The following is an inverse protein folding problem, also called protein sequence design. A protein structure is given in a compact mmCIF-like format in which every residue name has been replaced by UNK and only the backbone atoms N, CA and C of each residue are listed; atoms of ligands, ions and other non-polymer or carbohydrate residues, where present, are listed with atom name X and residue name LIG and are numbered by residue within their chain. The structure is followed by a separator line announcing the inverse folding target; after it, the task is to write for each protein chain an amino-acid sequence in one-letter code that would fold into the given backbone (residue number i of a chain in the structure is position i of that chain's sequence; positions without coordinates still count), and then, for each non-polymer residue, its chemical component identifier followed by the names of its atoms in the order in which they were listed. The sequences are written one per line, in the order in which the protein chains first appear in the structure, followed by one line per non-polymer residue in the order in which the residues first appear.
data_IF_444339391464
#
_entry.id   IF_444339391464
#
_cell.length_a   1.000
_cell.length_b   1.000
_cell.length_c   1.000
_cell.angle_alpha   90.00
_cell.angle_beta   90.00
_cell.angle_gamma   90.00
#
_symmetry.space_group_name_H-M   'P 1'
#
loop_
_entity.id
_entity.type
_entity.pdbx_description
1 polymer ?
#
# COMPACT_ATOMS: atom_id res chain seq x y z
N UNK A 1 -2.64 -67.82 18.47
CA UNK A 1 -2.95 -66.04 19.37
C UNK A 1 -3.57 -65.62 18.07
N UNK A 2 -4.95 -65.98 17.97
CA UNK A 2 -6.15 -64.92 18.23
C UNK A 2 -5.94 -63.63 18.54
N UNK A 3 -6.45 -62.80 17.53
CA UNK A 3 -7.55 -62.31 17.47
C UNK A 3 -8.12 -62.02 15.80
N UNK A 4 -9.25 -62.57 15.27
CA UNK A 4 -9.98 -61.94 14.78
C UNK A 4 -11.12 -61.79 15.41
N UNK A 5 -12.16 -61.57 14.49
CA UNK A 5 -14.03 -61.71 14.82
C UNK A 5 -14.53 -60.20 15.40
N UNK A 6 -15.34 -59.67 14.44
CA UNK A 6 -16.51 -59.81 13.64
C UNK A 6 -17.93 -59.34 14.82
N UNK A 7 -18.84 -58.65 14.38
CA UNK A 7 -19.63 -58.74 13.27
C UNK A 7 -21.14 -58.35 13.12
N UNK A 8 -21.36 -57.68 12.14
CA UNK A 8 -22.83 -58.21 11.50
C UNK A 8 -24.06 -56.98 12.38
N UNK A 9 -25.48 -56.25 11.47
CA UNK A 9 -26.19 -56.57 10.49
C UNK A 9 -27.19 -57.06 11.84
N UNK A 10 -28.13 -56.42 12.08
CA UNK A 10 -29.73 -56.24 10.73
C UNK A 10 -30.55 -55.85 11.25
N UNK A 11 -31.58 -55.13 10.28
CA UNK A 11 -32.66 -54.76 10.80
C UNK A 11 -33.27 -53.78 11.08
N UNK A 12 -34.06 -53.02 10.26
CA UNK A 12 -35.61 -52.33 9.82
C UNK A 12 -37.02 -52.56 10.01
N UNK A 13 -38.02 -52.56 10.52
CA UNK A 13 -38.37 -50.88 9.75
C UNK A 13 -39.79 -50.72 10.37
N UNK A 14 -40.18 -49.31 10.23
CA UNK A 14 -41.89 -48.59 10.26
C UNK A 14 -42.10 -47.89 11.51
N UNK A 15 -42.48 -46.70 11.08
CA UNK A 15 -43.08 -45.61 12.08
C UNK A 15 -43.45 -44.86 11.35
N UNK A 16 -44.61 -44.44 10.72
CA UNK A 16 -45.68 -43.22 10.56
C UNK A 16 -45.08 -41.61 10.43
N UNK A 17 -45.77 -41.31 9.55
CA UNK A 17 -46.04 -39.51 9.40
C UNK A 17 -47.31 -38.91 10.70
N UNK A 18 -46.68 -37.71 11.02
CA UNK A 18 -47.44 -36.79 11.52
C UNK A 18 -47.56 -35.36 10.93
N UNK A 19 -48.13 -34.86 9.89
CA UNK A 19 -47.96 -33.56 9.90
C UNK A 19 -48.01 -32.46 10.91
N UNK A 20 -46.93 -31.31 10.82
CA UNK A 20 -47.55 -30.47 11.49
C UNK A 20 -46.68 -29.43 10.69
N UNK A 21 -47.57 -28.64 10.28
CA UNK A 21 -47.53 -26.90 9.63
C UNK A 21 -47.48 -26.26 10.51
N UNK A 22 -46.37 -25.49 10.72
CA UNK A 22 -45.88 -24.48 11.30
C UNK A 22 -45.69 -22.83 11.10
N UNK A 23 -45.90 -22.29 10.13
CA UNK A 23 -45.27 -20.95 9.73
C UNK A 23 -44.59 -20.35 10.17
N UNK A 24 -43.59 -19.08 10.29
CA UNK A 24 -43.31 -18.45 11.12
C UNK A 24 -43.48 -16.85 9.93
N UNK A 25 -44.14 -15.79 10.79
CA UNK A 25 -44.56 -14.74 11.04
C UNK A 25 -43.58 -13.72 9.88
N UNK A 26 -43.77 -13.39 9.29
CA UNK A 26 -43.49 -11.71 8.60
C UNK A 26 -43.48 -10.86 8.78
N UNK A 27 -42.52 -10.77 10.27
CA UNK A 27 -42.64 -9.02 10.66
C UNK A 27 -41.73 -8.23 9.91
N UNK A 28 -42.72 -7.16 9.64
CA UNK A 28 -42.39 -5.97 9.06
C UNK A 28 -41.54 -5.53 9.33
N UNK A 29 -40.47 -4.36 8.89
CA UNK A 29 -39.50 -3.57 9.82
C UNK A 29 -39.99 -2.66 8.43
N UNK A 30 -40.90 -1.67 8.79
CA UNK A 30 -40.85 -0.44 8.06
C UNK A 30 -39.76 0.46 8.63
N UNK A 31 -38.71 0.39 8.19
CA UNK A 31 -37.67 1.81 8.10
C UNK A 31 -38.51 3.35 7.29
N UNK A 32 -38.45 4.60 8.01
CA UNK A 32 -38.38 5.70 7.18
C UNK A 32 -37.74 6.29 6.06
N UNK A 33 -38.21 6.30 4.87
CA UNK A 33 -37.49 7.52 4.06
C UNK A 33 -36.54 8.33 4.65
N UNK A 34 -35.04 7.66 4.09
CA UNK A 34 -34.37 9.44 3.93
C UNK A 34 -35.10 10.11 3.10
N UNK A 35 -35.12 11.23 3.39
CA UNK A 35 -35.84 12.30 2.91
C UNK A 35 -34.35 13.57 3.26
N UNK A 36 -33.23 13.54 2.15
CA UNK A 36 -32.50 14.17 1.93
C UNK A 36 -32.94 15.90 1.78
N UNK A 37 -32.91 16.79 2.67
CA UNK A 37 -33.13 17.97 2.21
C UNK A 37 -32.32 18.36 1.39
N UNK A 38 -32.71 19.39 0.31
CA UNK A 38 -32.08 19.98 -0.65
C UNK A 38 -32.16 21.70 0.43
N UNK A 39 -30.70 21.75 0.63
CA UNK A 39 -30.64 23.16 1.14
C UNK A 39 -29.31 23.51 0.48
N UNK A 40 -29.94 25.07 0.25
CA UNK A 40 -29.61 25.95 -0.86
C UNK A 40 -28.94 27.06 -0.17
N UNK A 41 -27.26 26.16 -0.24
CA UNK A 41 -26.16 27.31 -0.09
C UNK A 41 -26.01 28.43 -0.59
N UNK A 42 -26.04 29.71 0.15
CA UNK A 42 -25.37 30.95 -0.67
C UNK A 42 -23.94 30.79 -1.34
N UNK A 43 -23.63 31.56 -2.38
CA UNK A 43 -22.54 31.05 -2.80
C UNK A 43 -21.84 32.29 -2.29
N UNK A 44 -20.95 32.36 -1.06
CA UNK A 44 -19.64 33.41 -0.86
C UNK A 44 -18.62 32.99 -2.19
N UNK A 45 -18.63 34.14 -2.77
CA UNK A 45 -17.35 34.12 -3.45
C UNK A 45 -15.74 34.48 -3.29
N UNK A 46 -15.20 33.35 -2.63
CA UNK A 46 -13.89 33.47 -2.22
C UNK A 46 -13.20 32.86 -3.47
N UNK A 47 -12.19 34.01 -4.48
CA UNK A 47 -11.15 33.73 -5.58
C UNK A 47 -10.68 32.26 -4.76
N UNK A 48 -11.27 31.24 -5.29
CA UNK A 48 -10.98 29.69 -5.41
C UNK A 48 -9.30 29.62 -6.20
N UNK A 49 -8.18 29.51 -5.48
CA UNK A 49 -6.99 29.46 -6.82
C UNK A 49 -7.46 28.01 -7.47
N UNK A 50 -7.36 27.73 -8.34
CA UNK A 50 -7.49 26.79 -9.36
C UNK A 50 -6.24 25.50 -8.97
N UNK A 51 -7.38 24.73 -7.91
CA UNK A 51 -6.67 23.23 -7.65
C UNK A 51 -5.88 22.87 -8.63
N UNK A 52 -5.12 22.69 -9.25
CA UNK A 52 -3.75 22.55 -9.95
C UNK A 52 -2.79 22.64 -9.30
N UNK A 53 -2.31 21.82 -8.18
CA UNK A 53 -1.05 22.27 -7.56
C UNK A 53 -1.52 21.38 -6.05
N UNK A 54 -2.39 20.83 -5.86
CA UNK A 54 -3.00 20.33 -4.74
C UNK A 54 -1.82 19.64 -3.86
N UNK A 55 -1.15 18.63 -4.07
CA UNK A 55 -0.08 18.40 -3.13
C UNK A 55 1.45 18.99 -2.72
N UNK A 56 1.75 18.99 -1.66
CA UNK A 56 2.89 20.14 -0.89
C UNK A 56 4.24 19.36 -2.19
N UNK A 57 5.14 20.67 -2.62
CA UNK A 57 6.17 20.12 -2.99
C UNK A 57 7.43 19.58 -2.08
N UNK A 58 7.52 18.29 -2.91
CA UNK A 58 8.52 17.01 -1.85
C UNK A 58 9.80 17.85 -1.53
N UNK A 59 10.69 18.98 -1.54
CA UNK A 59 11.46 19.49 -1.34
C UNK A 59 11.18 20.20 -0.63
N UNK A 60 10.04 20.71 0.29
CA UNK A 60 9.36 21.93 0.99
C UNK A 60 10.09 20.59 2.34
N UNK A 61 9.61 19.55 2.38
CA UNK A 61 9.79 18.26 3.41
C UNK A 61 11.43 18.91 3.52
N UNK A 62 12.47 18.86 2.93
CA UNK A 62 13.49 19.03 3.30
C UNK A 62 13.70 20.19 3.58
N UNK A 63 13.73 21.23 2.82
CA UNK A 63 13.99 22.76 3.00
C UNK A 63 13.58 23.27 4.51
N UNK A 64 11.83 22.77 4.54
CA UNK A 64 11.45 23.48 6.01
C UNK A 64 9.86 22.49 5.62
N UNK A 65 10.36 21.34 6.74
CA UNK A 65 9.45 20.44 7.16
C UNK A 65 8.06 20.62 7.69
N UNK A 66 8.12 22.13 8.93
CA UNK A 66 6.60 22.59 8.79
C UNK A 66 5.92 23.14 8.24
N UNK A 67 6.28 24.24 7.23
CA UNK A 67 5.54 24.52 6.48
C UNK A 67 4.92 23.41 5.61
N UNK A 68 5.87 21.83 4.79
CA UNK A 68 5.35 21.11 3.99
C UNK A 68 4.24 20.67 4.85
N UNK A 69 4.11 20.07 6.03
CA UNK A 69 3.11 19.53 6.87
C UNK A 69 2.17 20.27 7.02
N UNK A 70 2.19 21.90 7.22
CA UNK A 70 0.97 22.82 7.31
C UNK A 70 0.14 22.68 5.75
N UNK A 71 0.80 22.51 4.59
CA UNK A 71 0.37 22.50 3.18
C UNK A 71 -0.46 21.05 4.13
N UNK A 72 0.08 19.99 4.23
CA UNK A 72 -0.72 18.61 4.53
C UNK A 72 -1.76 19.08 5.12
N UNK A 73 -1.74 19.56 6.46
CA UNK A 73 -2.95 19.87 7.08
C UNK A 73 -4.29 20.58 6.63
N UNK A 74 -3.52 21.59 5.61
CA UNK A 74 -4.51 22.35 5.16
C UNK A 74 -5.40 21.30 3.83
N UNK A 75 -4.82 20.67 3.27
CA UNK A 75 -5.33 19.82 1.92
C UNK A 75 -6.43 18.64 3.43
N UNK A 76 -6.02 18.17 4.68
CA UNK A 76 -6.68 17.06 5.07
C UNK A 76 -8.01 18.53 5.84
N UNK A 77 -7.68 18.97 6.17
CA UNK A 77 -8.93 19.91 6.22
C UNK A 77 -10.40 20.78 5.54
N UNK A 78 -9.57 20.64 4.24
CA UNK A 78 -10.46 20.70 3.65
C UNK A 78 -10.90 19.50 2.92
N UNK A 79 -10.79 18.78 3.57
CA UNK A 79 -11.53 17.54 2.88
C UNK A 79 -12.18 16.96 4.14
N UNK A 80 -12.19 17.14 5.78
CA UNK A 80 -12.28 17.11 6.78
C UNK A 80 -13.71 16.93 7.21
N UNK A 81 -14.56 15.68 7.33
CA UNK A 81 -16.03 15.56 7.49
C UNK A 81 -16.46 14.81 6.08
N UNK A 82 -15.90 14.93 5.03
CA UNK A 82 -15.69 14.46 3.64
C UNK A 82 -15.62 13.13 3.71
N UNK A 83 -16.21 11.79 3.74
CA UNK A 83 -15.10 10.37 2.99
C UNK A 83 -14.22 10.94 2.12
N UNK A 84 -12.20 10.72 2.71
CA UNK A 84 -11.19 10.80 1.91
C UNK A 84 -11.94 10.28 0.37
N UNK A 85 -12.44 9.58 0.18
CA UNK A 85 -13.64 9.34 -1.55
C UNK A 85 -14.48 10.20 -1.84
N UNK A 86 -15.08 11.18 -1.09
CA UNK A 86 -15.77 12.34 -1.94
C UNK A 86 -14.71 13.06 -2.69
N UNK A 87 -13.59 13.36 -2.98
CA UNK A 87 -12.30 13.64 -3.76
C UNK A 87 -12.17 12.74 -4.80
N UNK A 88 -12.35 11.30 -4.58
CA UNK A 88 -13.90 11.27 -5.44
C UNK A 88 -13.83 9.52 -5.89
N UNK A 89 -15.15 9.03 -6.32
CA UNK A 89 -15.53 7.81 -7.41
C UNK A 89 -14.32 8.58 -8.93
N UNK A 90 -14.18 9.45 -8.94
CA UNK A 90 -13.18 9.75 -10.03
C UNK A 90 -12.24 9.71 -9.98
N UNK A 91 -11.32 9.87 -8.49
CA UNK A 91 -9.97 9.81 -8.66
C UNK A 91 -9.86 8.42 -8.22
N UNK A 92 -10.77 7.41 -7.60
CA UNK A 92 -10.65 6.02 -7.74
C UNK A 92 -11.01 5.37 -9.52
N UNK A 93 -11.65 6.64 -10.20
CA UNK A 93 -12.15 6.27 -11.65
C UNK A 93 -10.64 6.34 -12.40
N UNK A 94 -10.26 7.21 -11.76
CA UNK A 94 -8.50 8.06 -12.29
C UNK A 94 -7.67 7.20 -12.49
N UNK A 95 -7.20 6.38 -11.01
CA UNK A 95 -6.54 5.49 -10.68
C UNK A 95 -6.79 4.36 -11.23
N UNK A 96 -7.81 3.52 -11.42
CA UNK A 96 -8.47 2.93 -12.07
C UNK A 96 -8.03 2.76 -13.58
N UNK A 97 -8.18 3.82 -14.17
CA UNK A 97 -8.56 4.05 -15.53
C UNK A 97 -7.09 3.75 -16.03
N UNK A 98 -5.82 4.72 -15.47
CA UNK A 98 -4.65 4.65 -15.43
C UNK A 98 -4.16 3.22 -15.37
N UNK A 99 -4.51 2.38 -14.28
CA UNK A 99 -4.32 1.05 -14.13
C UNK A 99 -4.77 -0.02 -15.46
N UNK A 100 -6.22 0.44 -16.02
CA UNK A 100 -6.55 -0.33 -16.83
C UNK A 100 -5.94 0.15 -18.34
N UNK A 101 -5.63 1.19 -18.83
CA UNK A 101 -4.81 1.46 -19.51
C UNK A 101 -2.77 0.82 -19.65
N UNK A 102 -2.74 0.35 -18.38
CA UNK A 102 -1.44 -0.40 -18.46
C UNK A 102 -1.69 -1.91 -18.72
N UNK A 103 -3.05 -2.25 -18.16
CA UNK A 103 -3.72 -3.24 -18.49
C UNK A 103 -3.72 -3.72 -20.29
N UNK A 104 -4.09 -2.92 -21.13
CA UNK A 104 -3.99 -3.57 -22.31
C UNK A 104 -3.01 -4.29 -22.84
N UNK A 105 -1.62 -3.48 -22.76
CA UNK A 105 -0.99 -4.07 -23.19
C UNK A 105 -0.65 -5.36 -22.27
N UNK A 106 -0.36 -6.55 -22.64
CA UNK A 106 0.48 -7.61 -21.69
C UNK A 106 1.97 -7.60 -21.12
N UNK A 107 2.67 -6.34 -21.94
CA UNK A 107 3.95 -6.55 -20.62
C UNK A 107 3.82 -5.37 -19.44
N UNK A 108 2.46 -4.40 -20.19
CA UNK A 108 2.57 -3.53 -18.71
C UNK A 108 1.54 -4.33 -17.92
N UNK A 109 0.56 -5.26 -17.95
CA UNK A 109 0.50 -5.90 -17.05
C UNK A 109 0.91 -6.53 -16.23
N UNK A 110 2.07 -7.47 -17.00
CA UNK A 110 3.22 -8.39 -16.09
C UNK A 110 3.80 -7.59 -15.01
N UNK A 111 4.01 -6.15 -15.78
CA UNK A 111 5.05 -4.73 -15.03
C UNK A 111 4.03 -4.58 -13.77
N UNK A 112 2.63 -4.39 -14.05
CA UNK A 112 1.54 -3.57 -13.16
C UNK A 112 1.52 -5.30 -11.73
N UNK A 113 1.42 -6.47 -12.09
CA UNK A 113 1.33 -7.39 -11.07
C UNK A 113 2.77 -7.35 -10.64
N UNK A 114 3.88 -7.28 -11.25
CA UNK A 114 5.00 -7.57 -10.51
C UNK A 114 5.31 -6.49 -9.87
N UNK A 115 4.95 -5.11 -9.66
CA UNK A 115 4.23 -4.18 -9.01
C UNK A 115 3.63 -3.97 -7.39
N UNK A 116 2.49 -4.92 -7.83
CA UNK A 116 1.73 -5.33 -6.85
C UNK A 116 2.66 -6.34 -5.63
N UNK A 117 2.66 -7.09 -7.10
CA UNK A 117 3.72 -8.43 -5.55
C UNK A 117 4.59 -7.74 -5.28
N UNK A 118 5.54 -7.33 -5.67
CA UNK A 118 6.43 -6.75 -4.84
C UNK A 118 6.06 -5.70 -3.46
N UNK A 119 5.11 -4.82 -3.73
CA UNK A 119 4.72 -3.86 -2.86
C UNK A 119 4.44 -4.88 -1.70
N UNK A 120 3.72 -5.89 -1.94
CA UNK A 120 2.83 -6.48 -0.86
C UNK A 120 4.26 -7.66 0.05
N UNK A 121 4.90 -7.63 -0.54
CA UNK A 121 6.72 -8.69 -0.49
C UNK A 121 7.52 -7.73 0.41
N UNK A 122 7.26 -6.38 -0.30
CA UNK A 122 8.48 -5.53 0.86
C UNK A 122 7.02 -5.25 2.10
N UNK A 123 6.10 -4.83 2.04
CA UNK A 123 5.15 -4.71 3.13
C UNK A 123 5.29 -5.75 4.17
N UNK A 124 5.27 -7.29 4.33
CA UNK A 124 5.91 -8.15 4.40
C UNK A 124 7.11 -8.15 5.08
N UNK A 125 8.19 -8.00 4.52
CA UNK A 125 9.56 -7.57 4.76
C UNK A 125 9.68 -6.45 5.78
N UNK A 126 8.86 -5.29 5.70
CA UNK A 126 8.53 -4.41 7.11
C UNK A 126 8.04 -4.22 8.02
N UNK A 127 7.29 -5.26 7.82
CA UNK A 127 6.23 -6.06 9.03
C UNK A 127 6.98 -6.84 9.92
N UNK A 128 8.18 -7.36 9.27
CA UNK A 128 8.91 -8.74 10.06
C UNK A 128 9.95 -7.78 10.68
N UNK A 129 10.68 -7.05 9.97
CA UNK A 129 11.85 -6.00 10.11
C UNK A 129 11.27 -5.40 11.73
N UNK A 130 9.92 -4.88 11.59
CA UNK A 130 9.28 -4.43 12.34
C UNK A 130 9.38 -5.06 13.41
N UNK A 131 8.88 -6.13 13.73
CA UNK A 131 9.23 -7.08 14.65
C UNK A 131 10.06 -7.19 15.74
N UNK A 132 10.62 -8.04 14.53
CA UNK A 132 12.36 -8.37 15.03
C UNK A 132 12.89 -7.06 16.10
N UNK A 133 12.80 -5.62 15.23
CA UNK A 133 13.33 -4.19 15.89
C UNK A 133 12.82 -3.95 16.82
N UNK A 134 11.44 -4.29 16.95
CA UNK A 134 10.49 -3.35 18.17
C UNK A 134 10.54 -4.06 19.47
N UNK A 135 10.42 -5.32 18.85
CA UNK A 135 9.98 -6.63 20.03
C UNK A 135 10.61 -6.55 21.21
N UNK A 136 12.44 -6.64 21.27
CA UNK A 136 13.10 -6.54 22.56
C UNK A 136 13.22 -5.04 23.39
N UNK A 137 12.57 -3.82 22.32
CA UNK A 137 12.33 -2.71 23.13
C UNK A 137 11.03 -2.49 24.00
N UNK A 138 9.60 -3.26 24.00
CA UNK A 138 8.80 -3.00 24.21
C UNK A 138 8.54 -4.26 25.52
N UNK A 139 9.32 -5.35 25.12
CA UNK A 139 9.28 -6.52 26.33
C UNK A 139 10.03 -5.88 27.58
N UNK A 140 11.18 -4.97 27.47
CA UNK A 140 11.88 -4.27 28.45
C UNK A 140 11.44 -2.88 28.69
N UNK A 141 9.97 -2.90 28.32
CA UNK A 141 9.51 -1.25 28.72
C UNK A 141 9.81 -0.44 28.70
N UNK A 142 11.06 -0.18 28.00
CA UNK A 142 11.91 1.34 27.55
C UNK A 142 11.41 1.89 26.52
N UNK A 143 10.38 1.07 25.41
CA UNK A 143 10.20 1.79 24.47
C UNK A 143 8.63 3.01 24.53
N UNK A 144 7.88 2.27 25.56
CA UNK A 144 6.56 2.17 25.88
C UNK A 144 6.74 3.80 26.77
N UNK A 145 7.55 3.41 27.90
CA UNK A 145 7.47 4.24 28.95
C UNK A 145 8.62 5.83 28.40
N UNK A 146 9.65 5.25 27.37
CA UNK A 146 10.27 6.59 26.75
C UNK A 146 9.49 7.20 25.67
N UNK A 147 8.56 6.71 24.54
CA UNK A 147 7.31 7.47 24.31
C UNK A 147 6.46 8.55 25.00
N UNK A 148 5.89 7.95 25.87
CA UNK A 148 4.89 8.22 26.20
C UNK A 148 5.83 9.35 27.94
N UNK A 149 6.99 9.10 28.22
CA UNK A 149 7.31 10.46 28.72
C UNK A 149 7.55 11.49 28.04
N UNK A 150 7.88 11.27 26.48
CA UNK A 150 7.92 11.82 25.84
C UNK A 150 7.29 13.60 25.69
N UNK A 151 7.41 14.75 25.92
CA UNK A 151 6.01 15.94 25.22
C UNK A 151 5.56 16.05 24.63
N UNK A 152 4.22 16.56 24.18
CA UNK A 152 3.72 16.59 23.16
C UNK A 152 4.67 17.28 21.79
N UNK A 153 5.47 17.99 22.26
CA UNK A 153 6.27 18.97 21.15
C UNK A 153 6.83 17.66 20.47
N UNK A 154 7.83 16.91 21.95
CA UNK A 154 8.77 16.33 20.94
C UNK A 154 8.44 15.20 20.46
N UNK A 155 7.35 14.33 20.44
CA UNK A 155 6.62 13.42 19.88
C UNK A 155 6.22 13.91 18.28
N UNK A 156 5.83 15.32 18.22
CA UNK A 156 5.15 15.73 17.20
C UNK A 156 6.65 16.08 15.65
N UNK A 157 7.75 16.41 16.71
CA UNK A 157 9.12 16.37 15.98
C UNK A 157 9.24 15.25 15.89
N UNK A 158 9.16 14.27 16.35
CA UNK A 158 9.70 12.32 16.03
C UNK A 158 9.16 12.07 14.74
N UNK A 159 7.52 12.37 14.69
CA UNK A 159 6.44 11.81 13.65
C UNK A 159 7.06 12.94 12.50
N UNK A 160 7.35 13.85 12.81
CA UNK A 160 7.34 14.45 11.09
C UNK A 160 8.61 14.28 10.24
N UNK A 161 9.73 13.99 11.64
CA UNK A 161 11.18 13.61 11.03
C UNK A 161 10.90 12.46 10.35
N UNK A 162 9.58 11.16 11.22
CA UNK A 162 9.75 10.00 10.41
C UNK A 162 8.86 10.03 8.99
N UNK A 163 7.71 11.37 8.90
CA UNK A 163 7.54 11.28 7.80
C UNK A 163 8.09 12.07 6.48
N UNK A 164 8.99 13.07 7.04
CA UNK A 164 9.71 13.46 5.99
C UNK A 164 10.73 12.36 5.69
N UNK A 165 11.55 11.58 6.17
CA UNK A 165 12.49 10.22 6.13
C UNK A 165 11.28 9.47 5.05
N UNK A 166 10.08 9.22 5.59
CA UNK A 166 9.49 8.08 4.71
C UNK A 166 9.35 8.92 3.39
N UNK A 167 8.42 9.40 3.52
CA UNK A 167 7.87 10.69 2.50
C UNK A 167 8.92 10.49 1.15
N UNK A 168 9.96 10.72 1.49
CA UNK A 168 11.44 11.59 0.55
C UNK A 168 11.77 9.99 0.15
N UNK A 169 12.10 8.73 1.00
CA UNK A 169 12.56 7.55 0.55
C UNK A 169 11.78 7.39 -0.72
N UNK A 170 10.49 7.27 -1.11
CA UNK A 170 10.39 7.04 -2.83
C UNK A 170 9.09 7.79 -2.88
N UNK A 171 8.80 8.20 -4.32
CA UNK A 171 7.76 9.25 -4.74
C UNK A 171 6.46 8.63 -4.52
N UNK A 172 6.11 7.29 -4.53
CA UNK A 172 4.99 6.72 -4.45
C UNK A 172 4.33 6.97 -2.80
N UNK A 173 5.42 6.90 -1.59
CA UNK A 173 5.35 7.32 -0.43
C UNK A 173 5.05 8.40 -0.10
N UNK A 174 5.32 9.52 -0.83
CA UNK A 174 4.77 11.27 -0.66
C UNK A 174 3.47 11.06 -0.77
N UNK A 175 2.85 10.67 -2.48
CA UNK A 175 1.35 10.16 -2.76
C UNK A 175 0.69 9.36 -1.87
N UNK A 176 0.96 8.80 -1.46
CA UNK A 176 0.34 7.58 -0.31
C UNK A 176 0.15 7.90 1.33
N UNK A 177 0.54 9.38 1.30
CA UNK A 177 -0.09 10.15 2.76
C UNK A 177 -1.03 10.72 2.39
N UNK A 178 -1.71 10.93 1.34
CA UNK A 178 -3.30 10.99 0.84
C UNK A 178 -4.26 10.33 1.46
N UNK A 179 -3.18 8.70 1.80
CA UNK A 179 -4.34 7.42 2.25
C UNK A 179 -4.47 7.59 3.82
N UNK A 180 -3.82 8.53 4.55
CA UNK A 180 -3.17 8.24 5.76
C UNK A 180 -3.59 9.36 6.72
N UNK A 181 -4.90 9.90 6.43
CA UNK A 181 -4.94 11.03 7.22
C UNK A 181 -5.20 11.38 8.45
N UNK A 182 -5.97 9.91 8.61
CA UNK A 182 -6.18 9.56 9.98
C UNK A 182 -4.71 9.07 11.18
N UNK A 183 -4.16 7.94 10.68
CA UNK A 183 -2.82 7.74 10.95
C UNK A 183 -1.89 8.24 11.36
N UNK A 184 -1.81 9.64 10.04
CA UNK A 184 -0.25 10.03 10.07
C UNK A 184 -0.34 11.91 10.86
N UNK A 185 -1.07 11.95 11.18
CA UNK A 185 -1.29 13.44 11.11
C UNK A 185 -0.51 13.42 12.51
N UNK A 186 0.48 14.84 12.48
CA UNK A 186 1.52 15.22 13.31
C UNK A 186 0.13 15.60 14.96
N UNK A 187 -0.65 16.75 14.47
CA UNK A 187 -1.26 16.68 15.67
C UNK A 187 -2.12 15.61 16.58
N UNK A 188 -2.44 14.50 15.82
CA UNK A 188 -3.06 13.37 16.17
C UNK A 188 -2.01 12.42 17.45
N UNK A 189 -0.60 12.34 17.20
CA UNK A 189 0.50 12.26 17.75
C UNK A 189 1.14 12.73 18.85
N UNK A 190 0.77 13.99 18.79
CA UNK A 190 1.02 14.96 19.85
C UNK A 190 -0.10 14.87 21.16
N UNK A 191 -0.98 14.58 20.90
CA UNK A 191 -2.17 14.99 21.99
C UNK A 191 -1.72 13.78 23.07
N UNK A 192 -1.83 12.43 22.58
CA UNK A 192 -2.50 10.96 23.59
C UNK A 192 -0.87 10.39 22.98
N UNK A 193 0.07 10.51 21.74
CA UNK A 193 0.96 9.22 21.75
C UNK A 193 0.53 7.48 21.65
N UNK A 194 -0.62 7.46 22.05
CA UNK A 194 -1.34 6.14 22.15
C UNK A 194 -1.08 5.58 20.55
N UNK A 195 -1.70 6.51 19.75
CA UNK A 195 -2.07 6.14 17.81
C UNK A 195 -0.64 5.72 17.55
N UNK A 196 0.36 5.82 17.88
CA UNK A 196 1.63 5.48 17.23
C UNK A 196 1.82 4.00 17.96
N UNK A 197 1.50 4.06 19.44
CA UNK A 197 1.96 2.24 19.34
C UNK A 197 0.73 1.37 19.13
N UNK A 198 -0.48 1.98 19.34
CA UNK A 198 -1.57 0.98 18.61
C UNK A 198 -0.82 0.56 17.10
N UNK A 199 -0.17 2.00 16.07
CA UNK A 199 0.31 1.60 14.81
C UNK A 199 1.24 0.85 15.04
N UNK A 200 1.83 0.47 15.84
CA UNK A 200 2.98 -0.31 16.32
C UNK A 200 2.52 -1.31 16.29
N UNK A 201 2.26 -2.19 17.44
CA UNK A 201 1.15 -3.19 17.46
C UNK A 201 0.76 -3.93 16.63
N UNK A 202 -0.29 -3.25 15.54
CA UNK A 202 -1.07 -3.55 14.39
C UNK A 202 -0.17 -3.75 13.16
N UNK A 203 1.21 -3.58 13.26
CA UNK A 203 2.09 -3.49 11.95
C UNK A 203 3.39 -4.90 12.48
N UNK A 204 3.26 -5.02 13.92
CA UNK A 204 4.27 -6.25 14.56
C UNK A 204 3.20 -7.59 13.84
N UNK A 205 4.19 -8.65 13.41
CA UNK A 205 3.94 -10.10 13.37
C UNK A 205 3.48 -10.66 14.87
N UNK A 206 1.90 -11.20 15.30
CA UNK A 206 1.07 -11.62 15.80
C UNK A 206 2.08 -13.25 16.40
N UNK A 207 3.01 -13.41 15.79
CA UNK A 207 3.49 -14.73 15.97
C UNK A 207 4.83 -14.46 16.90
N UNK A 208 5.17 -13.13 16.47
CA UNK A 208 6.58 -13.00 17.69
C UNK A 208 7.81 -13.03 16.49
N UNK A 209 9.05 -12.44 17.09
CA UNK A 209 10.44 -12.35 16.67
C UNK A 209 10.56 -13.41 15.74
N UNK A 210 10.71 -14.66 15.61
CA UNK A 210 11.14 -15.93 15.10
C UNK A 210 10.37 -15.83 14.02
N UNK A 211 9.22 -15.67 13.46
CA UNK A 211 8.58 -15.87 12.76
C UNK A 211 8.99 -15.02 11.67
N UNK A 212 9.87 -15.67 10.62
CA UNK A 212 10.67 -15.20 9.21
C UNK A 212 9.51 -14.44 8.47
N UNK A 213 9.37 -13.60 7.84
CA UNK A 213 8.47 -12.56 6.74
C UNK A 213 7.09 -13.34 6.63
N UNK A 214 6.05 -12.52 7.00
CA UNK A 214 4.38 -13.25 6.75
C UNK A 214 4.43 -13.53 5.41
N UNK A 215 3.41 -14.96 4.68
CA UNK A 215 3.52 -15.15 3.37
C UNK A 215 2.40 -13.61 2.74
N UNK A 216 1.65 -13.28 3.59
CA UNK A 216 0.58 -12.24 3.13
C UNK A 216 0.78 -10.98 4.32
N UNK A 217 0.82 -10.09 3.91
CA UNK A 217 0.60 -8.57 5.11
C UNK A 217 -0.49 -8.60 5.91
N UNK A 218 -0.92 -8.17 6.77
CA UNK A 218 -1.51 -7.72 7.50
C UNK A 218 -1.77 -6.26 7.10
N UNK A 219 -3.08 -5.59 7.29
CA UNK A 219 -3.33 -4.20 6.46
C UNK A 219 -4.08 -3.41 8.14
N UNK A 220 -3.51 -2.53 8.48
CA UNK A 220 -3.66 -1.59 9.24
C UNK A 220 -5.51 -1.22 9.30
N UNK A 221 -6.36 -1.77 9.90
CA UNK A 221 -7.63 -1.49 10.19
C UNK A 221 -8.07 0.16 9.62
N UNK A 222 -9.17 -0.12 8.90
CA UNK A 222 -10.02 1.65 9.24
C UNK A 222 -11.04 1.47 8.11
N UNK A 223 -12.00 1.86 8.93
CA UNK A 223 -13.63 1.64 8.61
C UNK A 223 -13.88 1.79 6.59
N UNK A 224 -12.83 3.12 6.61
CA UNK A 224 -13.48 3.12 5.07
C UNK A 224 -12.80 2.27 3.98
N UNK A 225 -11.28 1.92 4.30
CA UNK A 225 -11.20 0.87 3.41
C UNK A 225 -11.06 -0.51 3.56
N UNK A 226 -11.66 -0.75 5.14
CA UNK A 226 -12.23 -1.99 5.36
C UNK A 226 -13.73 -2.54 4.63
N UNK A 227 -14.32 -1.09 4.56
CA UNK A 227 -15.90 -1.15 3.27
C UNK A 227 -15.36 -1.26 1.87
N UNK A 228 -14.29 -0.67 1.54
CA UNK A 228 -13.65 -0.77 0.24
C UNK A 228 -13.27 -2.26 -0.32
N UNK A 229 -12.78 -2.85 0.38
CA UNK A 229 -12.19 -4.23 0.39
C UNK A 229 -13.65 -4.95 0.93
N UNK A 230 -14.36 -5.04 1.50
CA UNK A 230 -15.64 -5.91 1.81
C UNK A 230 -16.51 -5.60 0.25
N UNK A 231 -16.75 -4.22 -0.34
CA UNK A 231 -17.41 -4.47 -1.33
C UNK A 231 -17.35 -4.86 -2.54
N UNK A 232 -15.52 -4.71 -2.63
CA UNK A 232 -14.31 -5.84 -3.82
C UNK A 232 -14.47 -6.71 -3.56
N UNK A 233 -14.82 -7.26 -2.63
CA UNK A 233 -14.86 -9.05 -2.42
C UNK A 233 -16.27 -9.48 -2.98
N UNK A 234 -17.37 -8.73 -2.59
CA UNK A 234 -18.95 -9.02 -2.76
C UNK A 234 -19.13 -8.59 -4.67
N UNK A 235 -18.62 -7.86 -5.32
CA UNK A 235 -18.28 -7.46 -6.53
C UNK A 235 -18.21 -8.58 -7.06
N UNK A 236 -18.90 -9.75 -7.67
CA UNK A 236 -18.61 -10.84 -8.40
C UNK A 236 -18.04 -10.40 -10.02
N UNK A 237 -18.04 -8.62 -9.92
CA UNK A 237 -17.59 -8.31 -11.31
C UNK A 237 -16.49 -7.66 -11.53
N UNK A 238 -15.75 -6.88 -10.18
CA UNK A 238 -14.43 -6.83 -9.88
C UNK A 238 -13.46 -7.09 -11.17
N UNK A 239 -13.08 -6.62 -11.87
CA UNK A 239 -12.04 -6.42 -12.81
C UNK A 239 -10.64 -6.95 -12.60
N UNK A 240 -9.44 -7.61 -12.72
CA UNK A 240 -8.21 -7.41 -12.52
C UNK A 240 -7.84 -6.09 -12.57
N UNK A 241 -8.06 -5.03 -13.25
CA UNK A 241 -7.54 -4.05 -12.54
C UNK A 241 -7.89 -3.38 -11.47
N UNK A 242 -8.85 -3.62 -10.96
CA UNK A 242 -9.60 -2.87 -10.08
C UNK A 242 -8.94 -3.70 -9.01
N UNK A 243 -8.75 -4.72 -8.54
CA UNK A 243 -7.85 -5.82 -7.87
C UNK A 243 -6.62 -5.21 -7.43
N UNK A 244 -5.99 -4.93 -8.72
CA UNK A 244 -4.31 -4.68 -8.59
C UNK A 244 -4.10 -3.34 -8.21
N UNK A 245 -5.44 -2.27 -8.21
CA UNK A 245 -5.78 -0.96 -7.59
C UNK A 245 -5.84 -0.99 -6.43
N UNK A 246 -6.85 -1.50 -5.76
CA UNK A 246 -6.98 -1.86 -4.33
C UNK A 246 -5.86 -2.24 -3.54
N UNK A 247 -4.78 -2.99 -3.74
CA UNK A 247 -4.18 -3.77 -3.49
C UNK A 247 -2.58 -2.99 -3.34
N UNK A 248 -2.66 -2.40 -4.72
CA UNK A 248 -1.29 -1.09 -4.54
C UNK A 248 -2.24 0.22 -3.28
N UNK A 249 -2.79 -0.17 -3.42
CA UNK A 249 -3.32 1.73 -2.81
C UNK A 249 -3.13 1.22 -1.12
N UNK A 250 -3.78 -0.61 -0.95
CA UNK A 250 -3.59 -0.83 0.51
C UNK A 250 -1.83 -1.01 0.83
N UNK A 251 -1.29 -1.62 -0.11
CA UNK A 251 0.57 -1.59 0.14
C UNK A 251 1.19 -0.45 -0.02
N UNK A 252 0.84 0.59 -0.61
CA UNK A 252 1.46 2.20 -0.26
C UNK A 252 1.10 2.75 0.73
N UNK A 253 -0.24 2.58 1.48
CA UNK A 253 -0.57 3.14 2.45
C UNK A 253 0.03 2.32 3.72
N UNK A 254 0.24 0.89 3.91
CA UNK A 254 0.58 0.57 4.99
C UNK A 254 2.27 0.46 4.97
N UNK A 255 2.94 0.68 3.39
CA UNK A 255 4.21 0.87 3.46
C UNK A 255 4.34 2.17 4.06
N UNK A 256 3.69 3.22 3.91
CA UNK A 256 4.29 4.70 4.36
C UNK A 256 4.10 4.63 5.94
N UNK A 257 2.77 4.24 6.20
CA UNK A 257 2.94 3.61 7.80
C UNK A 257 4.10 3.13 8.32
N UNK A 258 4.06 2.13 7.71
CA UNK A 258 5.28 1.11 8.77
C UNK A 258 6.90 2.03 8.52
N UNK A 259 7.02 2.53 7.62
CA UNK A 259 8.34 3.46 7.49
C UNK A 259 8.14 4.66 8.22
N UNK A 260 7.07 5.40 8.67
CA UNK A 260 7.15 6.31 9.44
C UNK A 260 7.42 5.75 10.46
N UNK A 261 6.79 5.36 11.47
CA UNK A 261 6.73 3.90 12.45
C UNK A 261 8.78 3.93 12.78
N UNK A 262 8.54 2.77 11.80
CA UNK A 262 10.24 2.40 11.60
C UNK A 262 11.21 3.63 12.49
N UNK A 263 11.09 4.92 11.39
CA UNK A 263 11.98 5.86 11.48
C UNK A 263 12.04 6.65 13.33
N UNK A 264 10.28 6.65 13.10
CA UNK A 264 10.15 7.30 14.50
C UNK A 264 10.94 6.43 15.87
N UNK A 265 10.83 5.09 15.77
CA UNK A 265 11.40 3.93 16.55
C UNK A 265 13.08 4.03 16.87
N UNK A 266 13.78 4.57 15.57
CA UNK A 266 14.79 4.91 15.22
C UNK A 266 15.18 6.22 16.11
N UNK A 267 14.40 7.02 16.01
CA UNK A 267 14.54 8.44 16.96
C UNK A 267 14.13 8.17 18.25
N UNK A 268 13.18 7.50 18.66
CA UNK A 268 13.02 7.26 19.72
C UNK A 268 14.29 6.60 20.88
N UNK A 269 14.79 5.64 20.12
CA UNK A 269 16.10 4.55 20.31
C UNK A 269 17.30 5.10 20.54
N UNK A 270 17.51 6.43 19.92
CA UNK A 270 18.48 7.40 19.52
C UNK A 270 19.85 6.28 18.66
N UNK A 271 18.69 5.73 17.95
CA UNK A 271 19.55 4.72 16.89
C UNK A 271 19.78 5.76 15.78
N UNK A 272 20.93 5.57 14.59
CA UNK A 272 21.16 6.37 13.56
C UNK A 272 19.84 5.88 12.69
N UNK A 273 19.09 6.55 11.72
CA UNK A 273 18.20 6.18 10.58
C UNK A 273 19.65 5.56 9.88
N UNK A 274 18.48 4.67 9.43
CA UNK A 274 19.40 3.58 8.20
C UNK A 274 19.48 4.59 6.73
N UNK A 275 20.64 4.44 6.67
CA UNK A 275 21.31 4.78 5.56
C UNK A 275 20.68 5.08 4.36
N UNK A 276 19.57 5.58 3.87
CA UNK A 276 18.42 5.86 2.74
C UNK A 276 18.24 4.10 2.37
N UNK A 277 17.23 4.00 2.79
CA UNK A 277 16.50 2.42 2.27
C UNK A 277 16.98 2.30 0.86
N UNK A 278 17.89 1.43 0.25
CA UNK A 278 18.79 1.48 -0.53
C UNK A 278 17.21 0.72 -1.92
N UNK A 279 16.94 1.28 -2.82
CA UNK A 279 16.03 0.72 -3.64
C UNK A 279 16.77 -0.30 -4.94
N UNK A 280 16.02 -1.43 -5.31
CA UNK A 280 16.31 -2.00 -6.52
C UNK A 280 16.46 -0.51 -7.63
N UNK A 281 17.56 -0.91 -8.32
CA UNK A 281 17.14 0.15 -9.68
C UNK A 281 16.65 -0.77 -10.37
N UNK A 282 15.68 -0.74 -11.22
CA UNK A 282 14.53 -0.97 -12.50
C UNK A 282 15.11 -0.35 -14.01
N UNK A 283 15.79 -1.52 -14.14
CA UNK A 283 16.09 -0.83 -15.83
C UNK A 283 15.38 -0.80 -17.16
N UNK A 284 13.86 -0.62 -16.84
CA UNK A 284 13.39 -0.92 -18.33
C UNK A 284 12.82 0.74 -17.75
N UNK A 285 13.03 1.36 -19.10
CA UNK A 285 12.79 3.07 -19.34
C UNK A 285 11.28 2.13 -19.85
N UNK A 286 9.89 2.76 -19.15
CA UNK A 286 8.54 2.92 -19.59
C UNK A 286 8.29 3.03 -21.41
N UNK A 287 7.86 2.01 -22.10
CA UNK A 287 7.86 3.05 -22.82
C UNK A 287 6.72 4.17 -23.01
N UNK A 288 6.44 5.28 -23.33
CA UNK A 288 6.03 6.30 -23.49
C UNK A 288 4.54 5.63 -23.72
N UNK A 289 3.35 5.83 -23.20
CA UNK A 289 1.82 5.74 -23.54
C UNK A 289 1.81 6.20 -24.85
N UNK A 290 0.83 5.78 -25.82
CA UNK A 290 0.45 7.14 -27.09
C UNK A 290 -0.37 8.53 -26.12
N UNK A 291 0.00 9.16 -26.82
CA UNK A 291 -0.17 10.44 -25.02
C UNK A 291 -1.72 10.95 -25.46
N UNK A 292 -2.33 10.40 -26.69
CA UNK A 292 -3.50 11.32 -27.36
C UNK A 292 -4.93 10.58 -26.79
N UNK A 293 -4.70 9.57 -26.19
CA UNK A 293 -6.04 8.15 -26.07
C UNK A 293 -6.43 9.17 -24.39
N UNK A 294 -5.15 9.06 -23.52
CA UNK A 294 -5.16 9.51 -22.15
C UNK A 294 -5.59 10.74 -22.09
N UNK A 295 -5.38 11.27 -23.35
CA UNK A 295 -5.77 12.95 -22.87
C UNK A 295 -7.15 12.96 -23.07
N UNK A 296 -7.92 12.27 -24.02
CA UNK A 296 -9.17 12.52 -24.54
C UNK A 296 -10.30 11.99 -23.57
N UNK A 297 -9.76 10.86 -22.87
CA UNK A 297 -10.79 10.63 -21.46
C UNK A 297 -11.04 11.30 -20.42
N UNK A 298 -9.40 11.94 -20.00
CA UNK A 298 -9.50 12.88 -18.64
C UNK A 298 -10.25 14.09 -18.78
N UNK A 299 -10.20 14.07 -20.34
CA UNK A 299 -11.25 15.45 -20.85
C UNK A 299 -12.65 15.09 -21.11
N UNK A 300 -12.82 14.00 -21.25
CA UNK A 300 -14.11 13.74 -21.22
C UNK A 300 -14.72 13.63 -19.88
N UNK A 301 -13.91 12.82 -18.57
CA UNK A 301 -14.17 12.68 -16.89
C UNK A 301 -13.96 13.95 -16.24
N UNK A 302 -13.24 14.89 -16.62
CA UNK A 302 -13.06 16.21 -15.79
C UNK A 302 -13.87 17.40 -17.04
N UNK A 303 -13.69 17.39 -17.73
CA UNK A 303 -13.91 18.69 -18.65
C UNK A 303 -12.42 18.98 -19.33
N UNK A 304 -12.63 19.50 -20.44
CA UNK A 304 -11.00 20.24 -21.30
C UNK A 304 -10.07 20.74 -20.86
N UNK A 305 -10.96 21.47 -19.82
CA UNK A 305 -9.65 22.88 -19.32
C UNK A 305 -9.10 22.25 -17.66
N UNK A 306 -10.26 21.53 -16.56
CA UNK A 306 -9.87 20.84 -15.86
C UNK A 306 -8.68 19.99 -16.15
N UNK A 307 -8.72 18.85 -17.31
CA UNK A 307 -8.23 17.93 -17.78
C UNK A 307 -6.62 18.42 -18.39
N UNK A 308 -6.53 19.28 -18.57
CA UNK A 308 -5.25 20.30 -19.34
C UNK A 308 -4.68 20.51 -18.36
N UNK A 309 -5.25 21.18 -17.15
CA UNK A 309 -4.74 21.62 -16.68
C UNK A 309 -3.94 20.57 -15.00
N UNK A 310 -4.91 19.50 -14.81
CA UNK A 310 -4.46 18.56 -14.50
C UNK A 310 -3.08 17.46 -14.32
N UNK A 311 -3.28 17.51 -15.64
CA UNK A 311 -2.87 16.72 -16.72
C UNK A 311 -1.45 17.26 -17.27
N UNK A 312 -0.90 18.79 -16.89
CA UNK A 312 0.16 19.44 -16.86
C UNK A 312 0.96 19.44 -15.69
N UNK A 313 0.08 19.53 -14.17
CA UNK A 313 0.26 19.65 -12.87
C UNK A 313 0.93 18.33 -12.72
N UNK A 314 0.27 17.29 -13.06
CA UNK A 314 0.78 15.60 -12.89
C UNK A 314 2.54 15.53 -13.40
N UNK A 315 2.08 15.96 -15.02
CA UNK A 315 3.42 15.70 -15.52
C UNK A 315 4.64 16.63 -15.27
N UNK A 316 4.35 17.89 -14.73
CA UNK A 316 5.36 18.32 -14.46
C UNK A 316 5.62 18.20 -12.70
N UNK A 317 4.90 17.69 -11.76
CA UNK A 317 5.21 17.09 -10.36
C UNK A 317 5.83 15.49 -10.88
N UNK A 318 5.28 14.93 -11.83
CA UNK A 318 5.92 13.74 -11.80
C UNK A 318 7.07 13.59 -12.77
N UNK A 319 7.42 14.47 -13.86
CA UNK A 319 8.83 14.90 -14.46
C UNK A 319 9.86 15.54 -12.94
N UNK A 320 9.70 16.15 -11.75
CA UNK A 320 10.35 16.54 -10.80
C UNK A 320 10.46 15.76 -9.90
N UNK A 321 9.46 15.11 -9.11
CA UNK A 321 9.67 13.85 -8.99
C UNK A 321 10.77 13.00 -9.07
N UNK A 322 10.35 12.38 -10.38
CA UNK A 322 11.04 11.35 -10.81
C UNK A 322 12.85 11.92 -11.19
N UNK A 323 12.78 13.11 -11.37
CA UNK A 323 14.12 13.72 -11.84
C UNK A 323 15.19 13.79 -10.05
N UNK A 324 14.59 14.05 -9.38
CA UNK A 324 14.89 13.81 -7.58
C UNK A 324 15.17 12.43 -7.27
N UNK A 325 14.32 11.38 -7.47
CA UNK A 325 14.28 10.40 -7.45
C UNK A 325 15.45 9.48 -7.76
N UNK A 326 16.10 9.92 -9.46
CA UNK A 326 17.02 9.50 -10.10
C UNK A 326 18.35 10.18 -9.22
N UNK A 327 18.35 11.71 -8.86
CA UNK A 327 19.45 12.37 -8.20
C UNK A 327 19.76 11.50 -6.67
N UNK A 328 18.76 11.72 -5.87
CA UNK A 328 18.84 10.55 -4.61
C UNK A 328 19.31 8.80 -5.19
N UNK A 329 19.07 8.63 -5.95
CA UNK A 329 19.18 7.10 -6.23
C UNK A 329 20.16 6.72 -7.58
N UNK A 330 20.66 7.71 -7.90
CA UNK A 330 22.03 7.77 -8.50
C UNK A 330 23.36 6.82 -8.18
N UNK A 331 23.08 6.49 -7.31
CA UNK A 331 24.59 5.33 -6.75
C UNK A 331 23.48 4.15 -6.10
N UNK A 332 22.19 3.95 -6.41
CA UNK A 332 21.24 2.65 -6.01
C UNK A 332 22.16 0.99 -6.65
N UNK A 333 21.90 0.29 -5.84
CA UNK A 333 22.71 -1.10 -5.74
C UNK A 333 21.63 -2.26 -5.89
N UNK A 334 22.25 -2.54 -6.94
CA UNK A 334 21.28 -4.07 -7.23
C UNK A 334 21.76 -4.88 -6.36
N UNK A 335 20.24 -5.75 -6.35
CA UNK A 335 20.24 -7.07 -5.23
C UNK A 335 20.15 -8.13 -5.57
N UNK A 336 21.02 -9.06 -4.85
CA UNK A 336 20.42 -10.74 -5.46
C UNK A 336 19.07 -11.18 -4.89
N UNK A 337 18.69 -11.79 -6.03
CA UNK A 337 16.87 -11.96 -5.54
C UNK A 337 16.84 -12.86 -4.84
N UNK A 338 17.98 -13.95 -4.47
CA UNK A 338 18.43 -15.12 -3.47
C UNK A 338 18.56 -14.74 -2.16
N UNK A 339 20.00 -13.92 -1.55
CA UNK A 339 20.90 -13.72 -0.41
C UNK A 339 20.54 -12.45 0.01
N UNK A 340 19.74 -11.43 -1.08
CA UNK A 340 19.38 -10.08 -0.71
C UNK A 340 21.12 -9.27 -1.06
N UNK A 341 21.80 -9.17 -0.95
CA UNK A 341 23.26 -8.95 -1.29
C UNK A 341 23.12 -7.61 -2.09
N UNK A 342 23.74 -6.62 -1.27
CA UNK A 342 23.93 -5.72 -2.36
C UNK A 342 24.81 -5.96 -3.62
N UNK A 343 25.10 -5.69 -4.65
CA UNK A 343 26.24 -5.33 -5.70
C UNK A 343 27.47 -4.29 -4.78
N UNK A 344 28.75 -4.77 -5.38
CA UNK A 344 29.83 -3.18 -5.10
C UNK A 344 29.45 -2.43 -6.90
N UNK A 345 29.64 -1.08 -6.77
CA UNK A 345 29.44 -0.43 -7.80
C UNK A 345 30.63 -1.18 -9.30
N UNK A 346 31.44 -1.97 -8.66
CA UNK A 346 32.42 -2.03 -9.92
C UNK A 346 31.88 -4.05 -10.67
N UNK A 347 30.62 -4.54 -9.82
CA UNK A 347 30.60 -5.81 -10.29
C UNK A 347 28.90 -5.54 -10.51
N UNK A 348 28.85 -6.09 -11.87
CA UNK A 348 27.45 -6.23 -12.40
C UNK A 348 27.05 -8.03 -12.09
N UNK A 349 26.04 -7.83 -11.64
CA UNK A 349 25.25 -9.31 -10.75
C UNK A 349 24.47 -10.14 -12.16
N UNK A 350 24.89 -11.15 -12.56
CA UNK A 350 24.24 -11.65 -14.06
C UNK A 350 22.62 -11.74 -13.47
N UNK A 351 22.51 -12.11 -14.82
CA UNK A 351 20.52 -12.12 -14.94
C UNK A 351 20.33 -12.93 -15.25
N UNK A 352 18.90 -13.49 -14.77
CA UNK A 352 18.61 -14.73 -15.62
C UNK A 352 17.88 -14.51 -16.84
N UNK A 353 18.56 -15.10 -18.19
CA UNK A 353 18.69 -14.47 -19.49
C UNK A 353 17.40 -15.07 -19.88
N UNK A 354 16.25 -16.38 -19.68
CA UNK A 354 14.84 -16.53 -19.39
C UNK A 354 13.79 -15.48 -19.53
N UNK A 355 14.64 -14.66 -18.63
CA UNK A 355 13.39 -13.58 -17.90
C UNK A 355 13.46 -12.85 -18.86
N UNK A 356 14.88 -12.31 -19.35
CA UNK A 356 14.82 -10.93 -19.49
C UNK A 356 14.49 -11.27 -21.16
N UNK A 357 15.00 -12.01 -21.90
CA UNK A 357 14.92 -11.94 -22.99
C UNK A 357 13.44 -12.91 -23.60
N UNK A 358 12.70 -13.08 -22.75
CA UNK A 358 11.19 -13.19 -23.15
C UNK A 358 10.09 -12.07 -22.35
N UNK A 359 10.64 -11.48 -21.51
CA UNK A 359 9.46 -11.00 -20.52
C UNK A 359 10.42 -9.33 -20.18
N UNK A 360 11.50 -9.20 -20.27
CA UNK A 360 12.38 -7.89 -20.01
C UNK A 360 12.43 -7.96 -18.16
N UNK A 361 12.08 -8.94 -18.27
CA UNK A 361 12.07 -8.97 -15.66
C UNK A 361 13.36 -9.11 -16.01
N UNK A 362 14.13 -8.42 -15.14
CA UNK A 362 15.19 -8.24 -14.35
C UNK A 362 15.78 -8.81 -12.87
N UNK A 363 15.69 -10.24 -13.22
CA UNK A 363 16.35 -10.71 -11.73
C UNK A 363 17.42 -11.27 -11.76
N UNK A 364 18.12 -10.82 -10.48
CA UNK A 364 19.51 -10.43 -10.46
C UNK A 364 20.43 -11.48 -9.52
N UNK A 365 21.47 -11.82 -9.87
CA UNK A 365 22.20 -12.85 -9.01
C UNK A 365 23.53 -12.53 -8.77
N UNK A 366 24.05 -12.81 -7.27
CA UNK A 366 25.61 -11.98 -6.71
C UNK A 366 26.10 -13.76 -7.41
N UNK A 367 25.58 -14.83 -7.52
CA UNK A 367 26.76 -16.09 -8.29
C UNK A 367 25.56 -17.20 -8.90
N UNK A 368 26.12 -18.51 -9.43
CA UNK A 368 25.39 -19.39 -10.01
C UNK A 368 24.70 -19.98 -8.86
N UNK A 369 25.60 -20.09 -7.51
CA UNK A 369 24.68 -20.76 -6.50
C UNK A 369 23.56 -20.27 -5.78
N UNK A 370 23.61 -18.78 -6.05
CA UNK A 370 22.05 -17.94 -5.39
C UNK A 370 21.21 -18.13 -6.82
N UNK A 371 21.39 -18.58 -8.28
CA UNK A 371 20.77 -18.41 -8.63
C UNK A 371 19.88 -19.74 -9.19
N UNK A 372 21.09 -21.41 -8.54
CA UNK A 372 20.42 -22.21 -8.42
C UNK A 372 19.34 -22.71 -7.31
N UNK A 373 19.70 -22.16 -6.11
CA UNK A 373 18.84 -21.71 -5.17
C UNK A 373 17.77 -21.56 -5.04
N UNK A 374 17.54 -20.33 -5.85
CA UNK A 374 16.12 -19.35 -6.58
C UNK A 374 15.41 -20.53 -7.21
N UNK A 375 16.04 -21.26 -8.03
CA UNK A 375 15.69 -21.73 -9.21
C UNK A 375 14.79 -23.03 -8.53
N UNK A 376 15.17 -23.68 -7.29
CA UNK A 376 14.31 -24.72 -6.24
C UNK A 376 13.23 -24.28 -5.83
N UNK A 377 13.45 -23.42 -4.89
CA UNK A 377 12.42 -22.09 -4.46
C UNK A 377 11.44 -21.64 -5.01
N UNK A 378 11.84 -21.56 -5.90
CA UNK A 378 9.94 -21.09 -6.91
C UNK A 378 10.48 -20.80 -8.12
N UNK A 379 11.59 -20.34 -8.39
CA UNK A 379 11.69 -19.16 -9.88
C UNK A 379 12.05 -20.18 -11.13
N UNK A 380 12.10 -21.01 -10.68
CA UNK A 380 11.38 -22.32 -12.22
C UNK A 380 9.73 -22.28 -12.85
N UNK A 381 9.38 -22.00 -11.53
CA UNK A 381 7.92 -21.99 -12.00
C UNK A 381 7.42 -20.81 -12.66
N UNK A 382 8.09 -19.55 -12.55
CA UNK A 382 7.97 -18.48 -12.99
C UNK A 382 8.87 -17.68 -14.13
N UNK A 383 9.64 -18.13 -14.15
CA UNK A 383 10.97 -18.16 -15.24
C UNK A 383 10.38 -18.04 -16.51
N UNK A 384 10.58 -16.90 -17.32
CA UNK A 384 9.95 -16.66 -18.43
C UNK A 384 8.62 -17.12 -18.70
N UNK A 385 7.61 -16.79 -18.14
CA UNK A 385 6.56 -16.72 -17.94
C UNK A 385 5.73 -15.23 -17.00
N UNK A 386 4.78 -15.03 -18.10
CA UNK A 386 3.67 -13.79 -17.69
C UNK A 386 3.18 -14.32 -16.67
N UNK A 387 3.01 -13.25 -15.42
CA UNK A 387 2.11 -13.28 -14.60
C UNK A 387 1.05 -13.19 -14.91
N UNK A 388 0.22 -14.29 -13.62
CA UNK A 388 -1.33 -13.95 -13.59
C UNK A 388 -1.93 -13.38 -12.22
N UNK A 389 -2.91 -12.92 -12.58
CA UNK A 389 -3.39 -12.29 -10.92
C UNK A 389 -3.35 -13.39 -10.17
N UNK A 390 -3.56 -14.47 -10.53
CA UNK A 390 -3.80 -15.56 -9.45
C UNK A 390 -2.69 -16.12 -8.78
N UNK A 391 -1.76 -15.60 -9.38
CA UNK A 391 0.11 -15.51 -9.23
C UNK A 391 0.26 -13.92 -7.30
N UNK A 392 -0.73 -13.91 -7.28
CA UNK A 392 -1.04 -12.98 -6.39
C UNK A 392 -0.90 -13.20 -5.20
N UNK A 393 -1.95 -14.11 -5.24
CA UNK A 393 -2.65 -14.71 -3.68
C UNK A 393 -3.47 -13.43 -2.85
N UNK A 394 -4.16 -12.69 -3.82
CA UNK A 394 -5.22 -12.05 -3.24
C UNK A 394 -6.07 -12.18 -2.57
#
# INVERSE_FOLDING_TARGET
SIRRLGSEIDQSPAGRATHSSATPSRAGISGPPCQWHSSTMAHTSAQSDPVSGILPDIQLAFSDPLAWEERWERIFATVDGQPVFSLSRAEWSVQKFATSMFMQDPNHQDAMIRCARNMRNTLCDIQAEMTGFAAPFLLGNNLQQRWMSASPAKRGEIILAGLVAACTCTPGLHMARWYCEKELRVASHRRDGRLFLNLLEEMMVQNGPNVGSPATPTYISHPVWDAIVAHQRQASNATTCEKITLQSLLADRNMLIGFVIHFALCSILDMPSLPGLHQRKYSSKPEKPKSNEIQDIIRAACGKERSEAFGKAMHQTGKRVYAQYREVHAGGKQFCQTCKRPNDTTTKYPRCRRCWDKMQREVLYCSSECQKIDWKAGHKKECGRSLRLEDLNL
#
